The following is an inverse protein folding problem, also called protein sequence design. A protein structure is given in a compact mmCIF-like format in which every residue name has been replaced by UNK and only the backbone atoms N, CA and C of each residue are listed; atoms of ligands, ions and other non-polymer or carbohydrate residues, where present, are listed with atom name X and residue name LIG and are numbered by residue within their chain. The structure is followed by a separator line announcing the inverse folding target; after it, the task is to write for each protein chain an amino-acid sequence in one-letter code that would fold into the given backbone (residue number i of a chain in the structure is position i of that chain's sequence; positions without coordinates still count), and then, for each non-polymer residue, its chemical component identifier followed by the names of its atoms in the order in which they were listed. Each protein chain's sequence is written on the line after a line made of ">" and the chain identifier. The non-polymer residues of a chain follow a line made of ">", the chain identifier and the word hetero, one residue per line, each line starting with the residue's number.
data_IF_315133084986
#
_entry.id   IF_315133084986
#
_cell.length_a   1.000
_cell.length_b   1.000
_cell.length_c   1.000
_cell.angle_alpha   90.00
_cell.angle_beta   90.00
_cell.angle_gamma   90.00
#
_symmetry.space_group_name_H-M   'P 1'
#
loop_
_entity.id
_entity.type
_entity.pdbx_description
1 polymer ?
#
# COMPACT_ATOMS: atom_id res chain seq x y z
N UNK A 1 -25.55 11.15 10.28
CA UNK A 1 -24.12 10.50 9.14
C UNK A 1 -23.45 10.64 9.76
N UNK A 2 -22.65 9.34 10.55
CA UNK A 2 -21.75 8.78 10.99
C UNK A 2 -19.89 8.78 9.61
N UNK A 3 -20.18 9.41 8.41
CA UNK A 3 -19.43 9.85 7.34
C UNK A 3 -19.92 11.01 6.97
N UNK A 4 -18.87 12.11 6.42
CA UNK A 4 -19.54 12.94 5.53
C UNK A 4 -18.90 13.12 4.49
N UNK A 5 -18.03 12.34 3.99
CA UNK A 5 -16.99 11.83 2.59
C UNK A 5 -16.58 10.00 2.76
N UNK A 6 -17.42 9.34 2.28
CA UNK A 6 -16.40 8.29 1.54
C UNK A 6 -16.09 8.75 -0.26
N UNK A 7 -14.42 8.39 -0.32
CA UNK A 7 -13.55 8.01 -1.31
C UNK A 7 -14.07 6.20 -1.78
N UNK A 8 -14.21 6.18 -2.71
CA UNK A 8 -13.76 4.88 -3.47
C UNK A 8 -12.87 4.90 -4.39
N UNK A 9 -11.48 4.48 -4.03
CA UNK A 9 -10.36 4.36 -5.30
C UNK A 9 -10.49 2.84 -6.24
N UNK A 10 -10.34 3.22 -7.67
CA UNK A 10 -10.31 1.87 -8.65
C UNK A 10 -8.81 1.77 -8.98
N UNK A 11 -8.27 1.26 -9.17
CA UNK A 11 -6.43 1.56 -9.41
C UNK A 11 -6.49 1.47 -11.12
N UNK A 12 -7.45 0.55 -11.61
CA UNK A 12 -7.19 -0.16 -12.68
C UNK A 12 -8.89 -0.58 -12.69
N UNK A 13 -9.00 -1.60 -14.24
CA UNK A 13 -10.59 -2.12 -14.49
C UNK A 13 -9.86 -3.84 -14.04
N UNK A 14 -8.90 -4.37 -13.93
CA UNK A 14 -8.74 -5.63 -13.99
C UNK A 14 -9.78 -6.42 -12.99
N UNK A 15 -9.72 -7.50 -12.64
CA UNK A 15 -11.05 -8.30 -11.90
C UNK A 15 -10.53 -8.51 -10.85
N UNK A 16 -9.29 -8.15 -10.33
CA UNK A 16 -8.95 -8.30 -8.54
C UNK A 16 -8.94 -6.96 -8.07
N UNK A 17 -9.02 -6.01 -9.20
CA UNK A 17 -8.80 -4.18 -8.65
C UNK A 17 -9.88 -3.85 -8.47
N UNK A 18 -11.04 -4.45 -9.64
CA UNK A 18 -12.48 -3.66 -9.57
C UNK A 18 -13.09 -4.92 -9.84
N UNK A 19 -14.26 -4.82 -8.92
CA UNK A 19 -15.97 -5.30 -8.90
C UNK A 19 -16.75 -4.41 -9.11
N UNK A 20 -17.94 -4.47 -10.20
CA UNK A 20 -19.12 -3.48 -10.39
C UNK A 20 -20.01 -3.41 -8.98
N UNK A 21 -19.85 -4.26 -8.29
CA UNK A 21 -20.64 -4.17 -6.87
C UNK A 21 -20.59 -3.02 -5.77
N UNK A 22 -19.33 -2.52 -6.20
CA UNK A 22 -19.50 -1.07 -5.80
C UNK A 22 -20.34 -0.36 -5.94
N UNK A 23 -20.50 -0.16 -7.37
CA UNK A 23 -21.93 0.65 -8.11
C UNK A 23 -23.10 0.23 -7.13
N UNK A 24 -23.16 -0.76 -6.90
CA UNK A 24 -24.75 -1.05 -5.62
C UNK A 24 -24.61 -0.44 -4.47
N UNK A 25 -23.36 0.36 -4.02
CA UNK A 25 -23.98 0.77 -2.67
C UNK A 25 -24.38 2.16 -3.23
N UNK A 26 -25.13 2.70 -1.73
CA UNK A 26 -26.01 3.77 -1.66
C UNK A 26 -25.05 5.23 -1.54
N UNK A 27 -24.87 5.36 -3.29
CA UNK A 27 -23.90 6.87 -3.59
C UNK A 27 -25.53 8.25 -3.04
N UNK A 28 -26.75 7.35 -3.31
CA UNK A 28 -28.08 8.44 -3.13
C UNK A 28 -28.15 9.01 -1.27
N UNK A 29 -27.98 8.27 -0.78
CA UNK A 29 -28.19 8.28 0.58
C UNK A 29 -26.75 8.63 1.13
N UNK A 30 -25.64 7.92 0.60
CA UNK A 30 -23.97 8.03 1.30
C UNK A 30 -23.27 9.11 0.55
N UNK A 31 -22.10 9.79 1.40
CA UNK A 31 -21.54 10.68 0.61
C UNK A 31 -20.53 10.26 -0.56
N UNK A 32 -20.57 9.48 -0.99
CA UNK A 32 -19.45 8.50 -1.91
C UNK A 32 -18.96 9.34 -2.94
N UNK A 33 -18.15 9.68 -3.49
CA UNK A 33 -17.20 9.90 -4.66
C UNK A 33 -16.37 8.83 -4.81
N UNK A 34 -16.22 8.17 -6.32
CA UNK A 34 -15.56 7.24 -6.95
C UNK A 34 -14.14 7.91 -7.34
N UNK A 35 -13.20 7.68 -7.16
CA UNK A 35 -12.26 7.96 -7.69
C UNK A 35 -11.45 6.76 -8.38
N UNK A 36 -11.37 7.05 -10.12
CA UNK A 36 -11.12 5.84 -10.86
C UNK A 36 -10.28 6.20 -12.09
N UNK A 37 -9.10 5.07 -12.38
CA UNK A 37 -8.53 5.24 -13.26
C UNK A 37 -9.27 5.72 -14.81
N UNK A 38 -8.50 6.00 -15.63
CA UNK A 38 -9.60 5.96 -16.83
C UNK A 38 -9.84 4.98 -17.58
N UNK A 39 -9.03 3.54 -17.37
CA UNK A 39 -9.36 2.71 -17.84
C UNK A 39 -10.82 1.84 -17.02
N UNK A 40 -10.96 2.08 -15.97
CA UNK A 40 -11.95 1.77 -15.31
C UNK A 40 -13.50 1.56 -15.82
N UNK A 41 -14.29 0.48 -15.99
CA UNK A 41 -15.89 1.13 -16.36
C UNK A 41 -16.96 2.06 -15.82
N UNK A 42 -17.38 2.58 -16.42
CA UNK A 42 -18.47 4.10 -16.21
C UNK A 42 -19.28 4.04 -15.04
N UNK A 43 -19.32 4.64 -14.39
CA UNK A 43 -20.11 4.93 -13.14
C UNK A 43 -21.87 4.70 -13.61
N UNK A 44 -22.30 4.50 -13.23
CA UNK A 44 -24.15 4.44 -12.97
C UNK A 44 -24.15 6.13 -12.74
N UNK A 45 -25.54 6.44 -14.01
CA UNK A 45 -26.05 7.77 -13.82
C UNK A 45 -26.54 8.28 -12.72
N UNK A 46 -26.02 9.53 -12.51
CA UNK A 46 -26.06 10.17 -10.72
C UNK A 46 -24.54 9.77 -9.77
N UNK A 47 -23.94 8.81 -10.07
CA UNK A 47 -23.06 9.03 -8.86
C UNK A 47 -21.95 9.73 -9.03
N UNK A 48 -21.06 10.15 -7.96
CA UNK A 48 -20.06 11.63 -8.23
C UNK A 48 -19.19 10.45 -8.29
N UNK A 49 -18.02 11.39 -9.27
CA UNK A 49 -17.10 10.57 -9.57
C UNK A 49 -15.64 11.72 -10.33
N UNK A 50 -14.58 11.17 -9.86
CA UNK A 50 -13.28 11.70 -10.47
C UNK A 50 -12.62 10.37 -11.42
N UNK A 51 -12.28 10.65 -12.73
CA UNK A 51 -11.11 10.00 -13.62
C UNK A 51 -9.84 11.18 -13.21
N UNK A 52 -9.01 9.67 -13.46
CA UNK A 52 -7.89 9.85 -13.60
C UNK A 52 -7.14 9.55 -14.29
N UNK A 53 -6.13 9.55 -15.36
CA UNK A 53 -4.97 9.09 -16.04
C UNK A 53 -3.09 9.38 -15.45
N UNK A 54 -2.35 9.32 -15.37
CA UNK A 54 -0.96 9.31 -14.94
C UNK A 54 -0.84 10.99 -15.15
N UNK A 55 0.17 11.31 -13.60
CA UNK A 55 0.36 12.90 -14.06
C UNK A 55 -0.90 14.00 -13.03
N UNK A 56 -2.22 13.28 -13.81
CA UNK A 56 -3.43 14.18 -13.06
C UNK A 56 -3.02 13.94 -11.35
N UNK A 57 -4.13 15.79 -10.85
CA UNK A 57 -3.97 15.67 -9.81
C UNK A 57 -5.49 16.55 -9.34
N UNK A 58 -6.09 15.94 -8.61
CA UNK A 58 -7.72 16.85 -8.12
C UNK A 58 -7.81 16.82 -7.14
N UNK A 59 -9.11 17.22 -6.01
CA UNK A 59 -9.12 17.45 -4.97
C UNK A 59 -10.80 17.04 -5.16
N UNK A 60 -11.14 16.22 -3.86
CA UNK A 60 -12.72 16.47 -3.22
C UNK A 60 -12.60 16.36 -1.83
N UNK A 61 -13.05 18.15 -1.79
CA UNK A 61 -13.22 18.52 -0.54
C UNK A 61 -11.80 18.82 -0.03
N UNK A 62 -11.45 18.77 1.17
CA UNK A 62 -9.78 19.17 1.48
C UNK A 62 -9.17 18.08 1.64
N UNK A 63 -9.44 16.27 0.40
CA UNK A 63 -8.60 15.37 0.61
C UNK A 63 -7.89 15.95 -1.48
N UNK A 64 -6.88 16.06 -1.10
CA UNK A 64 -5.72 16.63 -2.05
C UNK A 64 -5.37 14.37 -2.76
N UNK A 65 -5.44 14.68 -4.06
CA UNK A 65 -5.30 13.57 -4.81
C UNK A 65 -4.34 13.43 -6.08
N UNK A 66 -3.41 12.89 -6.04
CA UNK A 66 -2.51 12.54 -7.48
C UNK A 66 -2.41 11.32 -8.00
N UNK A 67 -2.28 10.96 -8.91
CA UNK A 67 -2.46 9.94 -9.81
C UNK A 67 -1.06 9.96 -10.63
N UNK A 68 -0.14 9.16 -10.29
CA UNK A 68 1.31 8.64 -10.98
C UNK A 68 1.04 6.79 -11.67
N UNK A 69 1.78 7.10 -12.80
CA UNK A 69 2.47 5.86 -13.55
C UNK A 69 1.95 4.88 -12.80
N UNK A 70 1.78 3.85 -13.68
CA UNK A 70 1.71 2.01 -13.23
C UNK A 70 2.76 1.27 -13.93
N UNK A 71 3.15 0.24 -13.92
CA UNK A 71 4.10 -0.44 -14.89
C UNK A 71 3.35 -1.70 -15.47
N UNK A 72 1.72 -1.86 -14.69
CA UNK A 72 0.78 -2.72 -15.51
C UNK A 72 -0.12 -2.02 -16.10
N UNK A 73 -1.46 -1.92 -15.76
CA UNK A 73 -3.20 -1.19 -16.08
C UNK A 73 -2.81 0.43 -14.98
N UNK A 74 -3.50 1.17 -15.92
CA UNK A 74 -3.96 2.00 -14.69
C UNK A 74 -3.01 3.12 -14.05
N UNK A 75 -3.32 3.24 -12.52
CA UNK A 75 -2.45 4.52 -11.88
C UNK A 75 -2.28 3.83 -10.20
N UNK A 76 -1.53 4.72 -10.10
CA UNK A 76 -1.39 4.57 -8.68
C UNK A 76 -1.30 6.15 -7.95
N UNK A 77 -2.34 5.38 -7.00
CA UNK A 77 -2.64 6.95 -6.16
C UNK A 77 -2.09 7.51 -5.08
N UNK A 78 -1.52 8.89 -4.76
CA UNK A 78 -0.99 9.49 -3.84
C UNK A 78 -1.89 10.52 -3.05
N UNK A 79 -2.81 10.42 -1.59
CA UNK A 79 -4.08 11.22 -1.09
C UNK A 79 -3.23 11.86 -0.08
N UNK A 80 -3.59 12.92 -0.03
CA UNK A 80 -3.56 14.07 1.23
C UNK A 80 -4.64 14.03 1.95
N UNK A 81 -5.01 13.95 3.32
CA UNK A 81 -5.92 14.24 3.92
C UNK A 81 -4.98 14.81 4.95
N UNK A 82 -5.26 15.98 5.37
CA UNK A 82 -4.78 17.02 6.77
C UNK A 82 -3.17 16.73 6.18
N UNK A 83 -2.53 15.81 7.25
CA UNK A 83 -1.03 15.98 7.61
C UNK A 83 -0.31 14.52 6.81
N UNK A 84 -1.78 13.65 6.76
CA UNK A 84 -1.71 12.25 6.59
C UNK A 84 -1.17 11.81 4.76
N UNK A 85 -0.33 11.00 4.93
CA UNK A 85 -0.18 10.81 3.45
C UNK A 85 -0.75 9.44 2.88
N UNK A 86 -0.89 9.50 2.23
CA UNK A 86 -1.29 7.95 2.12
C UNK A 86 -0.88 7.66 0.15
N UNK A 87 -0.12 6.49 0.01
CA UNK A 87 0.40 6.16 -1.18
C UNK A 87 -0.21 4.56 -1.53
N UNK A 88 -1.48 4.18 -2.61
CA UNK A 88 -1.53 3.25 -2.98
C UNK A 88 -1.20 2.75 -4.75
N UNK A 89 -0.53 1.68 -4.76
CA UNK A 89 0.46 1.41 -5.66
C UNK A 89 -0.11 1.13 -6.80
N UNK A 90 -1.46 0.85 -6.52
CA UNK A 90 -2.02 -0.77 -7.87
C UNK A 90 -1.18 -1.44 -8.12
N UNK A 91 -1.27 -1.56 -9.62
CA UNK A 91 0.12 -2.73 -10.08
C UNK A 91 1.74 -2.29 -10.49
N UNK A 92 1.47 -0.70 -9.96
CA UNK A 92 2.91 -0.78 -10.20
C UNK A 92 4.00 -1.52 -9.16
N UNK A 93 4.60 -2.27 -10.08
CA UNK A 93 6.10 -3.29 -9.39
C UNK A 93 6.50 -3.80 -10.35
N UNK A 94 8.45 -4.14 -10.03
CA UNK A 94 8.91 -4.60 -10.72
C UNK A 94 8.09 -6.24 -11.51
N UNK A 95 7.69 -6.12 -12.50
CA UNK A 95 6.95 -7.16 -13.17
C UNK A 95 8.34 -7.78 -14.35
N UNK A 96 8.90 -8.56 -14.21
CA UNK A 96 9.83 -9.91 -14.11
C UNK A 96 10.02 -11.00 -13.34
N UNK A 97 9.90 -11.97 -14.47
CA UNK A 97 9.67 -13.33 -13.92
C UNK A 97 11.53 -14.00 -14.53
N UNK A 98 12.56 -13.43 -13.78
CA UNK A 98 13.53 -13.65 -14.18
C UNK A 98 14.11 -14.80 -14.62
N UNK A 99 13.37 -16.09 -14.41
CA UNK A 99 14.00 -17.34 -14.72
C UNK A 99 12.85 -17.41 -16.23
N UNK A 100 12.30 -16.83 -16.50
CA UNK A 100 11.24 -16.79 -17.42
C UNK A 100 11.96 -16.16 -18.36
N UNK A 101 11.62 -14.68 -18.19
CA UNK A 101 12.14 -13.24 -18.99
C UNK A 101 13.59 -13.64 -19.80
N UNK A 102 13.63 -13.25 -21.11
CA UNK A 102 14.49 -12.83 -21.93
C UNK A 102 15.52 -11.60 -20.76
N UNK A 103 17.21 -11.65 -21.58
CA UNK A 103 17.42 -10.64 -20.56
C UNK A 103 17.34 -8.88 -21.43
N UNK A 104 16.52 -8.65 -22.23
CA UNK A 104 16.22 -7.74 -22.74
C UNK A 104 14.54 -7.17 -22.39
N UNK A 105 13.68 -8.24 -21.83
CA UNK A 105 11.98 -8.09 -21.33
C UNK A 105 12.74 -7.74 -19.97
N UNK A 106 13.54 -8.25 -19.39
CA UNK A 106 14.09 -7.85 -17.36
C UNK A 106 14.61 -6.34 -18.10
N UNK A 107 15.30 -6.15 -18.67
CA UNK A 107 15.69 -4.77 -18.88
C UNK A 107 14.67 -3.57 -19.19
N UNK A 108 13.78 -3.80 -19.98
CA UNK A 108 12.48 -3.31 -20.11
C UNK A 108 11.97 -2.76 -19.24
N UNK A 109 11.49 -4.07 -18.34
CA UNK A 109 10.42 -4.04 -16.84
C UNK A 109 11.21 -3.15 -15.82
N UNK A 110 12.56 -3.55 -15.83
CA UNK A 110 13.56 -2.45 -14.96
C UNK A 110 13.18 -0.93 -14.70
N UNK A 111 13.50 -0.77 -16.36
CA UNK A 111 13.46 0.57 -16.85
C UNK A 111 11.94 1.07 -16.51
N UNK A 112 10.86 0.87 -17.15
CA UNK A 112 9.44 1.11 -17.01
C UNK A 112 9.05 1.08 -15.67
N UNK A 113 9.72 0.29 -14.39
CA UNK A 113 9.60 0.53 -13.26
C UNK A 113 10.10 1.64 -12.54
N UNK A 114 11.76 1.45 -12.73
CA UNK A 114 12.54 2.59 -12.32
C UNK A 114 11.98 4.43 -12.85
N UNK A 115 11.31 4.30 -14.25
CA UNK A 115 10.52 5.12 -14.52
C UNK A 115 9.48 5.88 -13.90
N UNK A 116 9.04 4.84 -13.75
CA UNK A 116 7.68 5.47 -12.73
C UNK A 116 7.74 5.43 -11.34
N UNK A 117 9.28 5.09 -10.85
CA UNK A 117 9.34 5.68 -9.31
C UNK A 117 9.74 6.56 -9.50
N UNK A 118 10.37 7.19 -10.41
CA UNK A 118 11.25 8.27 -10.20
C UNK A 118 10.07 9.76 -9.60
N UNK A 119 8.99 9.98 -10.09
CA UNK A 119 8.22 11.07 -9.96
C UNK A 119 8.14 10.71 -7.83
N UNK A 120 7.93 9.42 -7.57
CA UNK A 120 7.75 8.82 -6.19
C UNK A 120 8.48 9.18 -5.01
N UNK A 121 9.77 8.39 -5.51
CA UNK A 121 11.08 8.78 -4.52
C UNK A 121 10.90 9.65 -3.85
N UNK A 122 11.16 11.29 -4.08
CA UNK A 122 10.72 12.54 -3.85
C UNK A 122 9.45 12.52 -2.89
N UNK A 123 8.56 12.01 -2.26
CA UNK A 123 7.45 11.95 -1.65
C UNK A 123 7.65 11.70 -0.19
N UNK A 124 7.18 12.40 0.35
CA UNK A 124 6.97 11.78 2.49
C UNK A 124 5.23 10.99 1.84
N UNK A 125 5.79 9.81 2.49
CA UNK A 125 4.52 8.99 2.83
C UNK A 125 4.54 8.49 3.82
N UNK A 126 3.40 8.44 4.48
CA UNK A 126 2.92 8.13 5.91
C UNK A 126 2.57 6.50 6.28
N UNK A 127 1.61 6.27 4.96
CA UNK A 127 1.56 4.80 4.49
C UNK A 127 1.14 4.48 3.33
N UNK A 128 1.97 3.02 3.22
CA UNK A 128 1.96 2.62 1.28
C UNK A 128 1.49 1.25 1.27
N UNK A 129 0.55 1.17 0.35
CA UNK A 129 -0.07 -0.27 0.11
C UNK A 129 1.30 -0.42 -1.35
N UNK A 130 1.67 -1.31 -0.90
CA UNK A 130 2.14 -1.72 -2.07
C UNK A 130 2.71 -3.46 -2.90
N UNK A 131 2.65 -4.14 -3.87
CA UNK A 131 2.54 -5.42 -4.04
C UNK A 131 3.43 -6.24 -3.56
N UNK A 132 3.46 -7.73 -3.03
CA UNK A 132 4.41 -8.74 -3.20
C UNK A 132 3.79 -9.77 -3.67
N UNK A 133 4.29 -9.75 -4.47
CA UNK A 133 3.41 -11.17 -5.83
C UNK A 133 4.26 -12.56 -5.72
N UNK A 134 3.42 -13.48 -4.84
CA UNK A 134 4.58 -14.61 -5.15
C UNK A 134 4.79 -15.45 -6.78
N UNK A 135 4.11 -14.86 -7.80
CA UNK A 135 3.66 -15.37 -8.87
C UNK A 135 5.43 -15.01 -9.57
N UNK A 136 5.86 -14.19 -8.83
CA UNK A 136 7.25 -13.58 -9.48
C UNK A 136 8.41 -14.30 -9.07
N UNK A 137 7.67 -15.51 -8.43
CA UNK A 137 9.47 -16.57 -7.80
C UNK A 137 10.06 -16.04 -7.18
N UNK A 138 11.31 -16.15 -7.20
CA UNK A 138 12.70 -15.16 -6.29
C UNK A 138 12.85 -13.83 -6.79
N UNK A 139 11.77 -13.19 -7.06
CA UNK A 139 11.54 -12.01 -7.35
C UNK A 139 10.49 -11.38 -6.94
N UNK A 140 9.73 -11.98 -6.27
CA UNK A 140 8.35 -11.42 -5.48
C UNK A 140 8.14 -10.27 -4.76
N UNK A 141 9.81 -9.85 -4.06
CA UNK A 141 9.60 -8.73 -3.65
C UNK A 141 10.56 -7.70 -3.99
N UNK A 142 10.84 -7.91 -5.17
CA UNK A 142 12.19 -6.78 -5.24
C UNK A 142 11.82 -5.78 -5.25
N UNK A 143 10.59 -5.56 -6.43
CA UNK A 143 9.97 -4.10 -6.53
C UNK A 143 9.53 -3.31 -5.24
N UNK A 144 9.06 -4.11 -3.81
CA UNK A 144 8.72 -3.68 -2.70
C UNK A 144 9.89 -3.23 -1.65
N UNK A 145 11.08 -3.87 -2.03
CA UNK A 145 12.26 -3.93 -1.22
C UNK A 145 12.71 -2.14 -1.76
N UNK A 146 13.11 -2.27 -3.48
CA UNK A 146 13.40 -0.76 -3.70
C UNK A 146 12.41 -0.10 -3.24
N UNK A 147 11.31 -0.17 -2.91
CA UNK A 147 10.09 1.39 -2.56
C UNK A 147 10.51 1.61 -1.16
N UNK A 148 10.47 0.24 -0.22
CA UNK A 148 10.51 0.48 1.31
C UNK A 148 12.56 1.27 0.78
N UNK A 149 13.21 1.13 0.22
CA UNK A 149 14.74 1.47 0.90
C UNK A 149 14.96 3.26 -0.33
N UNK A 150 14.21 3.56 -1.45
CA UNK A 150 14.35 4.61 -1.63
C UNK A 150 12.95 5.84 -1.38
N UNK A 151 11.80 5.20 -1.25
CA UNK A 151 11.03 5.73 -0.34
C UNK A 151 10.44 6.47 1.06
N UNK A 152 11.16 4.93 2.14
CA UNK A 152 10.90 4.85 3.48
C UNK A 152 9.79 5.10 3.91
N UNK A 153 8.65 5.11 3.41
CA UNK A 153 7.08 5.44 3.94
C UNK A 153 7.34 4.64 6.04
N UNK A 154 6.58 5.51 6.51
CA UNK A 154 6.22 5.11 7.88
C UNK A 154 5.77 4.01 8.38
N UNK A 155 5.04 3.28 7.70
CA UNK A 155 4.26 1.81 7.45
C UNK A 155 3.82 1.62 5.81
N UNK A 156 4.22 0.55 5.27
CA UNK A 156 4.69 -0.55 4.56
C UNK A 156 3.48 -1.17 4.97
N UNK A 157 2.36 -1.79 3.67
CA UNK A 157 1.15 -2.88 3.86
C UNK A 157 1.19 -3.97 2.63
N UNK A 158 1.95 -4.93 2.65
CA UNK A 158 1.94 -5.64 1.11
C UNK A 158 0.54 -6.11 1.02
N UNK A 159 0.26 -5.75 -0.10
CA UNK A 159 -1.01 -5.90 -0.72
C UNK A 159 -0.39 -7.11 -2.57
N UNK A 160 -1.15 -7.66 -2.74
CA UNK A 160 -1.49 -8.32 -4.32
C UNK A 160 -0.69 -10.23 -3.57
N UNK A 161 -0.67 -10.51 -2.55
CA UNK A 161 0.00 -11.75 -2.05
C UNK A 161 -0.83 -12.65 -2.58
N UNK A 162 -2.07 -12.62 -3.42
CA UNK A 162 -2.62 -13.90 -3.56
C UNK A 162 -3.31 -14.44 -2.42
N UNK A 163 -3.51 -15.81 -2.42
CA UNK A 163 -4.09 -16.80 -1.66
C UNK A 163 -2.90 -17.22 -0.71
N UNK A 164 -2.02 -16.79 -0.63
CA UNK A 164 -1.02 -16.65 -0.10
C UNK A 164 -0.73 -15.98 1.40
N UNK A 165 -1.19 -15.67 2.42
CA UNK A 165 -0.96 -14.33 3.41
C UNK A 165 0.05 -15.28 3.98
N UNK A 166 1.03 -16.42 3.93
CA UNK A 166 2.37 -16.35 4.58
C UNK A 166 3.40 -15.49 4.17
N UNK A 167 3.23 -15.16 2.38
CA UNK A 167 3.90 -14.33 2.01
C UNK A 167 3.98 -12.77 2.26
N UNK A 168 3.01 -12.63 2.81
CA UNK A 168 3.19 -11.03 3.52
C UNK A 168 3.57 -10.61 4.36
N UNK A 169 3.37 -11.94 5.66
CA UNK A 169 3.81 -12.06 6.53
C UNK A 169 5.48 -12.65 6.37
N UNK A 170 5.96 -13.29 5.79
CA UNK A 170 7.45 -13.62 5.57
C UNK A 170 8.11 -11.91 5.32
N UNK A 171 6.99 -11.50 4.37
CA UNK A 171 7.79 -10.36 3.98
C UNK A 171 7.98 -9.15 5.30
N UNK A 172 6.76 -9.26 6.00
CA UNK A 172 6.86 -8.02 6.88
C UNK A 172 7.69 -8.58 8.45
N UNK A 173 8.74 -9.96 8.43
CA UNK A 173 9.48 -10.31 9.03
C UNK A 173 11.00 -9.28 8.81
N UNK A 174 11.07 -9.05 7.30
CA UNK A 174 12.47 -9.37 6.48
C UNK A 174 12.33 -7.59 5.55
N UNK A 175 10.94 -7.20 5.50
CA UNK A 175 10.98 -5.72 4.89
C UNK A 175 10.88 -4.60 5.80
N UNK A 176 10.89 -4.98 6.99
CA UNK A 176 10.98 -3.89 8.24
C UNK A 176 12.32 -2.99 8.04
N UNK A 177 12.46 -1.80 8.25
CA UNK A 177 13.69 -0.92 8.25
C UNK A 177 13.22 -0.02 9.90
N UNK A 178 14.72 0.75 10.08
CA UNK A 178 14.69 1.50 10.89
C UNK A 178 13.29 3.28 11.07
N UNK A 179 12.78 3.19 9.32
CA UNK A 179 12.43 3.77 9.03
C UNK A 179 10.86 3.76 9.11
N UNK A 180 10.38 1.97 8.40
CA UNK A 180 9.71 1.81 7.94
C UNK A 180 9.15 0.38 8.76
N UNK A 181 7.90 0.27 9.58
CA UNK A 181 7.24 -0.62 9.81
C UNK A 181 6.36 -1.64 8.89
N UNK A 182 6.54 -2.39 8.98
CA UNK A 182 5.98 -3.77 7.98
C UNK A 182 4.50 -3.72 8.41
N UNK A 183 3.56 -4.27 8.03
CA UNK A 183 2.19 -4.44 8.44
C UNK A 183 1.50 -5.09 7.57
N UNK A 184 1.43 -6.83 8.05
CA UNK A 184 0.20 -7.30 7.14
C UNK A 184 -0.75 -7.57 7.72
N UNK A 185 -1.91 -7.32 7.11
CA UNK A 185 -3.30 -7.36 7.41
C UNK A 185 -3.68 -9.09 6.10
N UNK A 186 -3.94 -9.86 6.74
CA UNK A 186 -3.93 -11.21 6.00
C UNK A 186 -5.11 -12.76 6.50
N UNK A 187 -5.91 -11.78 7.19
CA UNK A 187 -7.10 -12.40 7.88
C UNK A 187 -8.58 -11.40 7.57
N UNK A 188 -9.49 -12.08 6.99
CA UNK A 188 -10.73 -11.23 7.16
C UNK A 188 -11.01 -10.54 7.69
N UNK A 189 -11.64 -9.09 7.82
CA UNK A 189 -11.63 -8.42 9.41
C UNK A 189 -11.00 -8.30 10.25
N UNK A 190 -9.33 -8.58 9.67
CA UNK A 190 -8.65 -8.12 10.50
C UNK A 190 -7.87 -6.31 9.97
N UNK A 191 -7.95 -5.73 11.16
CA UNK A 191 -8.01 -3.77 10.92
C UNK A 191 -6.59 -3.37 12.23
N UNK A 192 -6.01 -2.73 11.83
CA UNK A 192 -5.12 -1.72 12.46
C UNK A 192 -5.42 -0.79 12.48
N UNK A 193 -5.64 0.14 14.32
CA UNK A 193 -4.93 1.29 14.06
C UNK A 193 -3.61 2.01 14.23
N UNK A 194 -3.76 2.78 13.74
CA UNK A 194 -2.30 3.61 13.15
C UNK A 194 -2.20 5.21 14.01
N UNK A 195 -1.86 5.30 15.12
CA UNK A 195 -1.78 6.80 15.82
C UNK A 195 -0.58 7.35 15.72
N UNK A 196 -0.07 8.41 14.51
CA UNK A 196 1.48 9.21 14.24
C UNK A 196 0.96 10.10 15.05
N UNK A 197 2.57 10.38 15.96
CA UNK A 197 2.50 11.57 16.66
C UNK A 197 4.48 11.70 16.00
N UNK A 198 4.65 13.58 15.95
CA UNK A 198 5.39 13.73 15.44
C UNK A 198 6.98 13.00 15.01
N UNK A 199 7.24 12.18 16.30
CA UNK A 199 8.10 11.32 16.10
C UNK A 199 8.41 9.68 16.44
N UNK A 200 7.00 9.38 16.77
CA UNK A 200 6.50 7.62 17.30
C UNK A 200 5.38 7.23 16.40
N UNK A 201 5.46 6.26 16.07
CA UNK A 201 4.08 5.55 15.66
C UNK A 201 3.85 4.29 16.18
N UNK A 202 2.69 4.51 16.90
CA UNK A 202 1.86 3.49 17.73
C UNK A 202 0.41 2.99 16.85
N UNK A 203 1.00 1.41 16.96
CA UNK A 203 0.50 1.08 15.93
C UNK A 203 -0.08 -0.28 16.75
N UNK A 204 -1.84 -0.53 16.84
CA UNK A 204 -2.52 -1.25 17.33
C UNK A 204 -3.45 -1.99 16.35
N UNK A 205 -3.09 -4.04 16.07
CA UNK A 205 -3.98 -4.70 15.47
C UNK A 205 -4.86 -5.63 16.20
N UNK A 206 -5.71 -5.45 15.62
CA UNK A 206 -7.05 -5.89 15.88
C UNK A 206 -7.43 -7.15 14.96
N UNK A 207 -7.41 -8.26 15.82
CA UNK A 207 -8.32 -9.33 14.87
C UNK A 207 -9.95 -9.55 15.77
N UNK A 208 -10.58 -9.43 14.85
CA UNK A 208 -12.38 -9.83 14.85
C UNK A 208 -12.49 -11.46 15.01
N UNK A 209 -12.58 -11.82 16.38
CA UNK A 209 -12.67 -13.52 16.47
C UNK A 209 -14.54 -12.93 16.42
N UNK A 210 -15.34 -14.14 15.54
CA UNK A 210 -16.72 -13.69 15.07
C UNK A 210 -17.70 -14.09 16.37
N UNK A 211 -17.98 -12.99 16.18
CA UNK A 211 -19.17 -12.57 17.31
C UNK A 211 -20.33 -13.64 17.10
N UNK A 212 -20.51 -14.92 17.32
CA UNK A 212 -21.65 -15.42 17.46
C UNK A 212 -21.94 -16.24 18.85
N UNK A 213 -20.70 -15.74 19.68
CA UNK A 213 -20.56 -16.10 20.90
C UNK A 213 -20.25 -14.92 22.28
N UNK A 214 -20.79 -14.47 22.92
CA UNK A 214 -20.75 -13.45 23.86
C UNK A 214 -20.30 -12.31 23.73
N UNK A 215 -21.25 -11.59 23.44
CA UNK A 215 -21.26 -9.64 23.86
C UNK A 215 -20.20 -9.01 24.99
N UNK A 216 -19.54 -9.55 25.65
CA UNK A 216 -18.42 -9.49 26.77
C UNK A 216 -16.66 -10.12 26.82
N UNK A 217 -16.24 -10.31 25.55
CA UNK A 217 -14.79 -10.01 25.32
C UNK A 217 -14.05 -10.16 24.28
N UNK A 218 -13.74 -8.39 24.03
CA UNK A 218 -12.94 -7.63 23.77
C UNK A 218 -11.61 -8.35 23.84
N UNK A 219 -11.00 -9.26 23.72
CA UNK A 219 -9.72 -9.57 24.09
C UNK A 219 -8.74 -8.69 22.97
N UNK A 220 -8.35 -7.37 23.46
CA UNK A 220 -6.88 -6.73 23.08
C UNK A 220 -5.77 -7.34 23.53
N UNK A 221 -5.76 -7.88 22.42
CA UNK A 221 -4.29 -8.65 22.37
C UNK A 221 -3.17 -7.28 21.99
N UNK A 222 -2.85 -6.54 23.07
CA UNK A 222 -1.84 -5.16 23.14
C UNK A 222 -0.70 -5.41 22.49
N UNK A 223 -0.58 -6.29 21.35
CA UNK A 223 1.05 -6.06 21.15
C UNK A 223 2.04 -4.71 21.15
N UNK A 224 1.86 -4.27 22.14
CA UNK A 224 2.90 -3.68 22.27
C UNK A 224 4.77 -3.37 21.77
N UNK A 225 4.70 -3.10 20.32
CA UNK A 225 5.86 -2.54 19.85
C UNK A 225 6.62 -1.89 20.68
N UNK A 226 7.06 -2.19 21.91
CA UNK A 226 8.06 -1.42 22.64
C UNK A 226 9.42 -1.35 21.67
N UNK A 227 9.56 0.41 21.15
CA UNK A 227 10.75 0.44 20.87
C UNK A 227 11.89 -0.28 20.92
N UNK A 228 12.06 -1.44 20.31
CA UNK A 228 13.48 -2.48 20.42
C UNK A 228 14.68 -1.54 20.24
N UNK A 229 15.31 -0.84 21.31
CA UNK A 229 16.31 -0.04 21.37
C UNK A 229 17.62 -1.18 21.36
N UNK A 230 18.27 -1.25 19.63
CA UNK A 230 19.41 -1.29 19.48
C UNK A 230 20.11 -2.82 20.05
N UNK A 231 19.69 -3.60 19.55
CA UNK A 231 20.89 -4.93 19.68
C UNK A 231 21.81 -4.78 17.74
N UNK A 232 22.51 -3.59 17.78
CA UNK A 232 22.74 -3.49 16.17
C UNK A 232 24.28 -4.48 15.72
N UNK A 233 23.96 -5.81 14.95
CA UNK A 233 25.22 -6.72 15.52
C UNK A 233 26.08 -5.78 14.35
N UNK A 234 26.41 -4.93 13.25
CA UNK A 234 27.33 -3.86 12.74
C UNK A 234 28.11 -2.90 13.12
N UNK A 235 27.83 -2.46 14.57
CA UNK A 235 28.10 -1.34 15.33
C UNK A 235 29.87 -1.56 15.27
N UNK A 236 30.62 -2.63 15.44
CA UNK A 236 31.98 -2.86 15.43
C UNK A 236 32.70 -2.30 14.13
N UNK A 237 32.70 -1.06 13.90
CA UNK A 237 34.11 -0.16 13.07
C UNK A 237 35.27 -0.47 14.11
N UNK A 238 36.15 -1.08 14.43
CA UNK A 238 37.13 -1.65 14.23
C UNK A 238 38.29 -2.02 13.41
N UNK A 239 38.31 -1.32 12.47
CA UNK A 239 39.73 -1.61 11.17
C UNK A 239 40.75 -1.12 12.03
N UNK A 240 41.92 -1.57 11.80
CA UNK A 240 43.23 -1.10 12.30
C UNK A 240 43.69 -0.04 10.85
N UNK A 241 44.26 1.08 11.30
CA UNK A 241 44.80 1.40 9.86
C UNK A 241 46.07 1.09 10.03
N UNK A 242 46.79 0.19 9.23
CA UNK A 242 48.00 0.17 8.93
C UNK A 242 48.94 1.12 7.82
N UNK A 243 50.16 1.88 9.16
CA UNK A 243 50.60 2.76 7.78
C UNK A 243 51.30 2.14 6.96
#
# INVERSE_FOLDING_TARGET
>A
KKYELILVFVSHGHRDHFDSAIYSWDYTHLPITYVLSDDVPDCPKGARFRRMTPGEKTSVRSVEIRAFDSTDQGVSFYVTVGDLRIFHAGDLNLWHWREESTPREITRAENAYYAAMAPIEGLTIDIAMFPVDPRMGGMYDAGANHFVMSVKPRVFIPMHWQERPEVALDYARKGRTKFTEVLALTKPRERAELEFEEHELHLHVFTWVDAQEDENDEKKEDVKLDAYAANDPFSDTDLPVKM
#
